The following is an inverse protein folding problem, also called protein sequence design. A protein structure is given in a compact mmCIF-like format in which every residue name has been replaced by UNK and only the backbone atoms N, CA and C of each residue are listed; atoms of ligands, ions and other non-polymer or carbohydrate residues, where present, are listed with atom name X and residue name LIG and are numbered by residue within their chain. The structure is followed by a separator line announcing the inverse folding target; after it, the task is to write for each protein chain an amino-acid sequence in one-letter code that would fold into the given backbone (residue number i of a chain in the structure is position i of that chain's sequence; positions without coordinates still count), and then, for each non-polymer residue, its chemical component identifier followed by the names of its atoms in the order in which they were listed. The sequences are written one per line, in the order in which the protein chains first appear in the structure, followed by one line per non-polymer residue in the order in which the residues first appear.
data_IF_208155017433
#
_entry.id   IF_208155017433
#
_cell.length_a   1.000
_cell.length_b   1.000
_cell.length_c   1.000
_cell.angle_alpha   90.00
_cell.angle_beta   90.00
_cell.angle_gamma   90.00
#
_symmetry.space_group_name_H-M   'P 1'
#
loop_
_entity.id
_entity.type
_entity.pdbx_description
1 polymer ?
#
# COMPACT_ATOMS: atom_id res chain seq x y z
N UNK A 1 -11.14 -1.76 14.72
CA UNK A 1 -10.37 -1.55 13.47
C UNK A 1 -11.44 -1.15 12.19
N UNK A 2 -10.35 -0.19 11.33
CA UNK A 2 -11.19 0.75 10.51
C UNK A 2 -10.79 0.35 9.16
N UNK A 3 -11.41 -0.36 8.10
CA UNK A 3 -11.43 -1.12 7.44
C UNK A 3 -12.28 -0.69 5.70
N UNK A 4 -12.11 -0.46 4.34
CA UNK A 4 -12.60 -0.28 3.14
C UNK A 4 -12.90 -1.46 2.71
N UNK A 5 -13.97 -1.53 1.92
CA UNK A 5 -14.60 -2.21 0.78
C UNK A 5 -15.48 -2.23 -0.23
N UNK A 6 -15.55 -2.63 -1.18
CA UNK A 6 -16.32 -2.15 -2.42
C UNK A 6 -17.68 -3.27 -2.59
N UNK A 7 -18.42 -2.88 -2.85
CA UNK A 7 -19.48 -4.16 -3.22
C UNK A 7 -19.73 -3.91 -4.94
N UNK A 8 -19.68 -4.77 -5.80
CA UNK A 8 -20.17 -4.32 -7.23
C UNK A 8 -21.37 -4.97 -7.40
N UNK A 9 -21.93 -4.91 -8.17
CA UNK A 9 -23.27 -6.09 -8.55
C UNK A 9 -23.56 -5.99 -10.02
N UNK A 10 -23.95 -6.96 -10.30
CA UNK A 10 -24.45 -7.07 -11.93
C UNK A 10 -23.01 -7.21 -13.07
N UNK A 11 -22.01 -7.26 -11.86
CA UNK A 11 -20.74 -7.94 -12.90
C UNK A 11 -20.23 -8.74 -12.89
N UNK A 12 -20.49 -10.03 -13.26
CA UNK A 12 -20.24 -11.42 -13.47
C UNK A 12 -18.72 -11.80 -14.05
N UNK A 13 -18.59 -10.69 -15.10
CA UNK A 13 -16.75 -11.12 -15.79
C UNK A 13 -15.96 -10.61 -14.26
N UNK A 14 -16.20 -9.75 -13.83
CA UNK A 14 -15.16 -9.12 -12.71
C UNK A 14 -15.43 -10.23 -11.08
N UNK A 15 -16.21 -10.72 -11.18
CA UNK A 15 -16.87 -11.74 -10.29
C UNK A 15 -16.01 -13.00 -10.88
N UNK A 16 -16.20 -13.70 -12.10
CA UNK A 16 -15.32 -14.37 -12.59
C UNK A 16 -14.05 -14.15 -12.16
N UNK A 17 -13.61 -13.20 -12.59
CA UNK A 17 -11.84 -12.69 -12.91
C UNK A 17 -11.29 -13.14 -11.81
N UNK A 18 -11.85 -12.20 -10.50
CA UNK A 18 -11.89 -12.33 -9.03
C UNK A 18 -11.35 -13.83 -8.68
N UNK A 19 -12.39 -14.93 -9.08
CA UNK A 19 -13.03 -16.58 -8.86
C UNK A 19 -11.67 -17.09 -9.53
N UNK A 20 -11.11 -16.46 -10.61
CA UNK A 20 -9.98 -16.98 -11.63
C UNK A 20 -8.51 -16.97 -10.55
N UNK A 21 -8.33 -15.80 -9.53
CA UNK A 21 -7.19 -15.26 -8.97
C UNK A 21 -7.63 -16.26 -7.54
N UNK A 22 -8.51 -16.17 -7.55
CA UNK A 22 -8.18 -17.20 -5.72
C UNK A 22 -8.14 -18.22 -6.13
N UNK A 23 -8.73 -19.12 -7.51
CA UNK A 23 -8.78 -20.55 -7.88
C UNK A 23 -7.36 -21.00 -7.74
N UNK A 24 -6.27 -19.41 -8.37
CA UNK A 24 -4.73 -19.96 -8.54
C UNK A 24 -3.89 -19.85 -6.87
N UNK A 25 -4.42 -18.73 -6.16
CA UNK A 25 -4.07 -19.31 -4.76
C UNK A 25 -5.06 -20.31 -4.42
N UNK A 26 -5.57 -21.09 -4.23
CA UNK A 26 -6.22 -22.00 -3.27
C UNK A 26 -5.36 -23.06 -3.80
N UNK A 27 -5.09 -23.35 -5.61
CA UNK A 27 -4.01 -24.15 -6.00
C UNK A 27 -2.66 -24.65 -5.14
N UNK A 28 -2.28 -23.45 -5.23
CA UNK A 28 -0.85 -23.63 -4.28
C UNK A 28 -0.69 -23.59 -3.02
N UNK A 29 -2.30 -23.95 -2.58
CA UNK A 29 -2.10 -24.04 -0.62
C UNK A 29 -1.27 -25.36 -0.19
N UNK A 30 -1.23 -26.48 -1.12
CA UNK A 30 -0.76 -27.49 -0.84
C UNK A 30 0.46 -27.74 -2.00
N UNK A 31 1.15 -26.79 -2.09
CA UNK A 31 2.17 -27.04 -3.22
C UNK A 31 3.62 -26.68 -2.96
N UNK A 32 4.28 -27.55 -2.96
CA UNK A 32 6.01 -27.17 -2.58
C UNK A 32 6.56 -26.42 -3.56
N UNK A 33 6.09 -26.53 -4.94
CA UNK A 33 6.76 -24.94 -5.96
C UNK A 33 5.69 -24.52 -6.58
N UNK A 34 5.94 -23.39 -7.13
CA UNK A 34 4.80 -23.01 -8.44
C UNK A 34 5.47 -23.56 -9.63
N UNK A 35 3.99 -23.88 -10.52
CA UNK A 35 3.81 -24.09 -11.61
C UNK A 35 4.30 -22.97 -12.67
N UNK A 36 5.25 -23.67 -13.62
CA UNK A 36 5.84 -23.15 -14.66
C UNK A 36 4.88 -22.27 -15.69
N UNK A 37 4.37 -23.77 -15.95
CA UNK A 37 2.76 -23.24 -16.85
C UNK A 37 1.89 -23.03 -16.08
N UNK A 38 0.61 -21.83 -16.01
CA UNK A 38 -0.59 -22.19 -15.71
C UNK A 38 -1.52 -22.73 -16.71
N UNK A 39 -2.41 -23.38 -16.16
CA UNK A 39 -3.73 -23.54 -16.60
C UNK A 39 -4.71 -22.38 -17.38
N UNK A 40 -5.01 -22.27 -18.56
CA UNK A 40 -6.09 -21.36 -19.52
C UNK A 40 -7.46 -20.98 -18.07
N UNK A 41 -7.56 -21.65 -17.58
CA UNK A 41 -8.65 -21.44 -16.65
C UNK A 41 -8.02 -20.54 -15.36
N UNK A 42 -7.57 -20.03 -14.81
CA UNK A 42 -6.69 -19.62 -14.45
C UNK A 42 -6.66 -17.47 -14.77
N UNK A 43 -6.20 -17.42 -16.27
CA UNK A 43 -5.63 -16.86 -17.09
C UNK A 43 -6.87 -15.79 -16.69
N UNK A 44 -6.03 -14.41 -16.28
CA UNK A 44 -7.05 -12.99 -16.33
C UNK A 44 -8.28 -12.67 -17.23
N UNK A 45 -9.37 -12.20 -17.21
CA UNK A 45 -9.94 -11.96 -18.13
C UNK A 45 -10.02 -10.50 -18.93
N UNK A 46 -9.50 -9.18 -17.69
CA UNK A 46 -9.14 -8.01 -17.99
C UNK A 46 -7.72 -7.87 -17.22
N UNK A 47 -7.53 -6.77 -17.85
CA UNK A 47 -6.00 -6.44 -17.15
C UNK A 47 -5.72 -4.76 -18.10
N UNK A 48 -4.35 -4.12 -17.60
CA UNK A 48 -4.07 -3.26 -17.76
C UNK A 48 -4.69 -2.18 -19.42
N UNK A 49 -4.15 -2.72 -20.30
CA UNK A 49 -4.43 -3.09 -21.75
C UNK A 49 -5.74 -3.10 -22.12
N UNK A 50 -6.43 -4.45 -21.82
CA UNK A 50 -7.62 -4.62 -22.35
C UNK A 50 -8.70 -4.81 -21.10
N UNK A 51 -9.13 -3.47 -20.05
CA UNK A 51 -9.68 -3.63 -19.00
C UNK A 51 -11.04 -3.75 -19.53
N UNK A 52 -11.95 -4.03 -18.40
CA UNK A 52 -13.53 -4.59 -18.48
C UNK A 52 -13.93 -3.03 -18.59
N UNK A 53 -14.97 -2.99 -19.36
CA UNK A 53 -15.88 -1.55 -19.15
C UNK A 53 -17.19 -1.76 -18.74
N UNK A 54 -17.69 -0.93 -17.31
CA UNK A 54 -18.24 -1.13 -16.89
C UNK A 54 -19.51 0.17 -16.49
N UNK A 55 -20.09 0.44 -16.50
CA UNK A 55 -21.18 1.52 -16.09
C UNK A 55 -21.81 1.59 -14.32
N UNK A 56 -21.35 2.85 -13.70
CA UNK A 56 -21.58 2.67 -12.37
C UNK A 56 -21.77 4.20 -12.41
N UNK A 57 -23.34 3.85 -11.42
CA UNK A 57 -24.20 5.64 -11.12
C UNK A 57 -24.03 6.75 -12.24
N UNK A 58 -24.35 5.97 -13.44
CA UNK A 58 -24.31 6.86 -14.71
C UNK A 58 -22.84 6.74 -15.68
N UNK A 59 -21.82 6.74 -14.86
CA UNK A 59 -20.57 6.93 -15.39
C UNK A 59 -19.84 5.68 -16.09
N UNK A 60 -19.44 6.06 -17.11
CA UNK A 60 -18.83 4.85 -17.62
C UNK A 60 -17.16 4.31 -17.28
N UNK A 61 -16.58 3.69 -16.62
CA UNK A 61 -15.26 3.13 -16.56
C UNK A 61 -14.26 1.81 -17.29
N UNK A 62 -13.72 1.73 -16.90
CA UNK A 62 -12.12 1.22 -17.32
C UNK A 62 -12.03 0.27 -15.93
N UNK A 63 -12.36 -1.15 -15.65
CA UNK A 63 -12.13 -1.90 -14.23
C UNK A 63 -11.31 -2.97 -15.14
N UNK A 64 -9.95 -3.69 -14.00
CA UNK A 64 -9.69 -4.49 -13.86
C UNK A 64 -8.75 -5.05 -12.48
N UNK A 65 -8.75 -6.87 -12.59
CA UNK A 65 -8.09 -6.71 -11.18
C UNK A 65 -6.38 -7.27 -11.44
N UNK A 66 -5.46 -6.82 -10.71
CA UNK A 66 -3.89 -6.96 -10.25
C UNK A 66 -4.13 -8.11 -8.84
N UNK A 67 -2.58 -8.52 -9.16
CA UNK A 67 -1.88 -9.44 -8.28
C UNK A 67 -0.51 -9.44 -7.88
N UNK A 68 -0.45 -9.50 -6.69
CA UNK A 68 1.03 -9.78 -5.85
C UNK A 68 1.21 -11.34 -5.38
N UNK A 69 1.99 -11.64 -5.55
CA UNK A 69 3.56 -11.53 -5.84
C UNK A 69 3.50 -11.61 -7.52
N UNK A 70 4.45 -11.14 -8.09
CA UNK A 70 4.99 -11.22 -9.96
C UNK A 70 4.61 -12.73 -10.17
N UNK A 71 5.28 -13.90 -9.57
CA UNK A 71 5.54 -14.98 -9.51
C UNK A 71 4.25 -15.51 -9.74
N UNK A 72 2.81 -15.13 -9.05
CA UNK A 72 1.20 -15.39 -8.87
C UNK A 72 0.50 -14.76 -10.12
N UNK A 73 1.36 -13.84 -10.81
CA UNK A 73 0.25 -13.19 -12.07
C UNK A 73 0.66 -14.50 -13.08
N UNK A 74 -0.86 -15.21 -13.68
CA UNK A 74 -0.59 -16.13 -14.73
C UNK A 74 -0.79 -15.22 -16.37
N UNK A 75 -1.01 -15.54 -17.22
CA UNK A 75 -0.88 -15.26 -18.56
C UNK A 75 -1.98 -13.63 -18.34
N UNK A 76 -1.51 -12.64 -18.50
CA UNK A 76 -2.45 -11.86 -18.72
C UNK A 76 -2.83 -10.50 -17.53
N UNK A 77 -2.34 -11.42 -16.18
CA UNK A 77 -2.79 -10.76 -15.20
C UNK A 77 -2.05 -9.33 -15.21
N UNK A 78 -2.40 -8.37 -14.80
CA UNK A 78 -1.88 -6.78 -14.27
C UNK A 78 -1.01 -7.05 -12.90
N UNK A 79 -0.01 -6.52 -13.02
CA UNK A 79 0.86 -6.71 -11.59
C UNK A 79 0.43 -6.04 -11.14
N UNK A 80 0.18 -5.91 -9.66
CA UNK A 80 0.18 -4.87 -7.99
C UNK A 80 0.83 -3.62 -8.69
N UNK A 81 2.24 -3.99 -8.61
CA UNK A 81 2.74 -2.26 -8.49
C UNK A 81 2.36 -1.76 -10.33
N UNK A 82 2.15 -2.41 -10.92
CA UNK A 82 1.89 -2.26 -12.64
C UNK A 82 0.65 -0.98 -12.19
N UNK A 83 -0.40 -1.70 -11.72
CA UNK A 83 -1.75 -0.91 -11.75
C UNK A 83 -1.63 -0.01 -10.80
N UNK A 84 -0.90 0.25 -9.41
CA UNK A 84 -0.41 1.43 -8.72
C UNK A 84 0.65 2.71 -9.99
N UNK A 85 1.52 2.02 -10.71
CA UNK A 85 2.12 2.91 -11.37
C UNK A 85 1.15 3.46 -12.38
N UNK A 86 -0.10 2.78 -13.39
CA UNK A 86 -1.03 3.37 -13.71
C UNK A 86 -1.69 4.29 -13.36
N UNK A 87 -2.37 4.05 -12.18
CA UNK A 87 -2.66 4.91 -11.26
C UNK A 87 -2.43 6.68 -11.01
N UNK A 88 -0.71 6.54 -10.67
CA UNK A 88 -0.21 7.52 -10.20
C UNK A 88 -0.02 8.48 -11.67
N UNK A 89 0.41 7.47 -12.62
CA UNK A 89 0.88 8.21 -13.74
C UNK A 89 -0.35 8.71 -14.54
N UNK A 90 -0.97 8.52 -14.48
CA UNK A 90 -2.53 8.89 -15.28
C UNK A 90 -3.15 10.58 -14.52
N UNK A 91 -2.67 10.07 -12.78
CA UNK A 91 -3.06 11.59 -12.74
C UNK A 91 -2.86 12.89 -12.94
N UNK A 92 -4.05 13.73 -12.78
CA UNK A 92 -3.35 15.00 -13.85
C UNK A 92 -3.51 16.02 -12.30
N UNK A 93 -4.39 15.92 -11.19
CA UNK A 93 -4.97 17.37 -10.61
C UNK A 93 -4.21 16.89 -8.82
N UNK A 94 -4.69 15.79 -8.40
CA UNK A 94 -4.13 15.24 -7.13
C UNK A 94 -4.21 13.56 -7.38
N UNK A 95 -3.18 12.96 -6.25
CA UNK A 95 -2.80 12.01 -5.71
C UNK A 95 -3.40 12.12 -4.23
N UNK A 96 -4.29 11.26 -3.59
CA UNK A 96 -4.29 10.85 -2.74
C UNK A 96 -3.85 9.68 -2.05
N UNK A 97 -3.22 9.15 -1.08
CA UNK A 97 -2.49 7.84 -0.98
C UNK A 97 -3.11 7.59 1.11
N UNK A 98 -4.03 6.52 0.97
CA UNK A 98 -4.18 6.21 2.52
C UNK A 98 -3.59 4.75 2.16
N UNK A 99 -2.43 4.74 2.82
CA UNK A 99 -1.79 3.06 3.65
C UNK A 99 -1.96 3.24 4.66
N UNK A 100 -1.89 1.60 5.56
CA UNK A 100 -1.31 1.56 7.22
C UNK A 100 0.23 1.88 7.42
N UNK A 101 0.93 1.59 6.31
CA UNK A 101 2.31 1.72 6.40
C UNK A 101 3.11 1.73 5.86
N UNK A 102 4.32 3.05 5.12
CA UNK A 102 5.48 3.33 4.43
C UNK A 102 6.28 3.39 4.65
N UNK A 103 6.85 2.24 4.20
CA UNK A 103 8.27 2.09 4.66
C UNK A 103 9.03 1.15 3.37
N UNK A 104 9.61 1.80 2.06
CA UNK A 104 10.33 1.59 0.97
C UNK A 104 11.68 0.80 1.04
N UNK A 105 11.18 -0.10 1.69
CA UNK A 105 12.13 -1.35 2.42
C UNK A 105 11.39 -3.07 2.36
N UNK A 106 12.89 -3.71 1.61
CA UNK A 106 12.38 -4.92 1.39
C UNK A 106 13.67 -5.82 2.41
N UNK A 107 13.30 -7.13 3.06
CA UNK A 107 13.99 -7.40 3.86
C UNK A 107 14.04 -9.07 3.19
N UNK A 108 15.26 -9.47 2.76
CA UNK A 108 15.60 -10.49 2.30
C UNK A 108 15.92 -11.70 3.26
N UNK A 109 14.81 -12.47 3.92
CA UNK A 109 15.87 -13.49 4.76
C UNK A 109 16.51 -14.92 3.83
N UNK A 110 17.43 -14.74 4.12
CA UNK A 110 18.24 -15.81 3.54
C UNK A 110 17.64 -17.24 4.54
N UNK A 111 17.04 -18.20 3.77
CA UNK A 111 15.85 -19.35 4.99
C UNK A 111 17.34 -20.46 4.78
N UNK A 112 18.87 -19.98 4.58
CA UNK A 112 19.66 -21.42 4.52
C UNK A 112 21.05 -21.38 5.32
N UNK A 113 20.76 -20.19 6.17
CA UNK A 113 21.61 -19.83 7.25
C UNK A 113 21.10 -19.32 9.08
N UNK A 114 21.59 -20.56 9.61
CA UNK A 114 21.09 -20.09 11.13
C UNK A 114 21.32 -18.84 11.75
N UNK A 115 22.29 -18.06 11.28
CA UNK A 115 22.82 -16.42 11.63
C UNK A 115 22.07 -15.72 10.43
N UNK A 116 20.79 -15.37 11.10
CA UNK A 116 19.48 -14.77 10.63
C UNK A 116 19.98 -13.19 10.33
N UNK A 117 21.06 -12.85 9.14
CA UNK A 117 21.01 -11.83 8.90
C UNK A 117 19.98 -11.26 7.84
N UNK A 118 19.13 -10.72 8.27
CA UNK A 118 18.09 -10.08 7.46
C UNK A 118 18.72 -8.94 6.67
N UNK A 119 19.02 -8.81 5.33
CA UNK A 119 19.16 -7.94 4.40
C UNK A 119 18.71 -7.09 4.30
N UNK A 120 18.22 -5.92 4.78
CA UNK A 120 17.48 -4.74 4.31
C UNK A 120 17.89 -4.18 3.10
N UNK A 121 16.99 -3.55 2.11
CA UNK A 121 17.54 -3.06 1.19
C UNK A 121 16.57 -1.93 0.59
N UNK A 122 16.78 -1.32 -0.15
CA UNK A 122 16.10 -0.07 -0.48
C UNK A 122 14.70 -0.48 -1.49
N UNK A 123 13.46 -0.60 -1.43
CA UNK A 123 12.52 -1.04 -2.22
C UNK A 123 12.24 0.20 -3.31
N UNK A 124 12.75 0.89 -4.42
CA UNK A 124 11.96 2.10 -4.87
C UNK A 124 11.08 2.01 -5.54
N UNK A 125 10.30 1.07 -5.94
CA UNK A 125 8.96 1.53 -6.90
C UNK A 125 8.12 1.82 -6.53
N UNK A 126 7.67 2.18 -5.43
CA UNK A 126 6.41 2.66 -5.01
C UNK A 126 6.90 4.12 -4.84
N UNK A 127 8.15 4.78 -3.62
CA UNK A 127 8.36 6.01 -3.39
C UNK A 127 8.57 6.37 -4.86
N UNK A 128 9.83 6.01 -5.66
CA UNK A 128 10.69 6.60 -6.91
C UNK A 128 8.75 6.67 -7.97
N UNK A 129 8.01 6.24 -7.74
CA UNK A 129 6.39 7.42 -8.22
C UNK A 129 6.36 8.27 -7.99
N UNK A 130 5.83 8.93 -6.22
CA UNK A 130 5.93 10.00 -5.76
C UNK A 130 6.72 10.61 -5.89
N UNK A 131 7.91 10.54 -5.72
CA UNK A 131 9.15 10.89 -6.12
C UNK A 131 9.08 11.99 -7.36
N UNK A 132 8.96 11.25 -9.11
CA UNK A 132 8.94 11.20 -9.88
C UNK A 132 7.82 12.59 -10.43
N UNK A 133 6.37 12.54 -9.93
CA UNK A 133 5.22 12.64 -9.70
C UNK A 133 5.69 14.38 -9.16
N UNK A 134 6.30 14.17 -7.88
CA UNK A 134 6.16 15.76 -7.19
C UNK A 134 6.87 16.52 -7.83
N UNK A 135 8.45 16.10 -8.28
CA UNK A 135 9.21 17.04 -9.00
C UNK A 135 8.75 17.10 -10.12
N UNK A 136 8.75 15.91 -11.60
CA UNK A 136 8.47 16.40 -12.47
C UNK A 136 6.99 16.88 -12.97
N UNK A 137 6.12 16.56 -12.48
CA UNK A 137 4.80 17.14 -12.59
C UNK A 137 4.19 18.12 -11.82
N UNK A 138 4.51 18.36 -10.71
CA UNK A 138 4.10 18.97 -9.56
C UNK A 138 2.14 18.63 -9.24
N UNK A 139 2.25 17.37 -9.12
CA UNK A 139 0.78 17.23 -8.95
C UNK A 139 0.62 17.11 -7.47
N UNK A 140 -0.52 17.69 -6.71
CA UNK A 140 -0.86 17.96 -5.01
C UNK A 140 -1.02 15.96 -5.07
N UNK A 141 -0.04 16.58 -3.66
CA UNK A 141 -0.21 14.50 -2.92
C UNK A 141 -0.30 14.67 -1.83
N UNK A 142 -1.31 13.87 -1.20
CA UNK A 142 -1.74 14.10 0.19
C UNK A 142 -1.34 12.89 0.74
N UNK A 143 -0.59 12.18 1.44
CA UNK A 143 -0.62 11.17 2.06
C UNK A 143 -0.67 10.48 3.23
N UNK A 144 -1.27 10.13 3.60
CA UNK A 144 -2.56 9.57 4.51
C UNK A 144 -1.94 8.66 5.05
N UNK A 145 -0.81 8.19 6.44
CA UNK A 145 -0.32 6.94 7.15
C UNK A 145 -1.10 6.72 8.49
N UNK A 146 -1.37 5.55 8.53
CA UNK A 146 -1.92 4.81 9.83
C UNK A 146 -0.46 4.94 11.04
N UNK A 147 -0.73 5.64 12.25
CA UNK A 147 0.12 5.81 13.54
C UNK A 147 -0.48 4.64 14.42
N UNK A 148 0.79 3.65 14.51
CA UNK A 148 0.36 2.07 15.32
C UNK A 148 1.30 1.76 16.22
N UNK A 149 0.88 0.80 16.89
CA UNK A 149 2.57 0.25 17.86
C UNK A 149 3.74 -0.03 16.76
N UNK A 150 3.19 -0.71 16.39
CA UNK A 150 4.58 -1.02 15.09
C UNK A 150 4.92 -0.46 13.92
N UNK A 151 4.37 0.89 13.63
CA UNK A 151 4.83 1.67 12.79
C UNK A 151 6.73 1.68 13.19
N UNK A 152 6.90 1.49 11.70
CA UNK A 152 8.86 1.33 12.00
C UNK A 152 9.12 3.02 12.02
N UNK A 153 10.30 2.88 12.67
CA UNK A 153 10.81 4.32 13.05
C UNK A 153 11.39 5.27 11.21
N UNK A 154 11.85 4.12 10.82
CA UNK A 154 12.25 4.60 9.87
C UNK A 154 11.33 5.53 7.96
N UNK A 155 10.01 5.03 9.27
CA UNK A 155 9.20 5.55 8.14
C UNK A 155 8.65 7.01 8.15
N UNK A 156 9.35 7.75 9.33
CA UNK A 156 9.37 9.35 9.57
C UNK A 156 10.74 9.69 8.58
N UNK A 157 11.84 8.91 8.56
CA UNK A 157 12.81 9.68 7.87
C UNK A 157 12.54 9.16 5.88
N UNK A 158 12.07 8.29 5.67
CA UNK A 158 11.11 8.42 4.12
C UNK A 158 10.54 9.33 3.70
N UNK A 159 9.12 9.47 4.53
CA UNK A 159 8.16 10.18 4.75
C UNK A 159 8.82 11.54 4.40
N UNK A 160 9.97 12.16 5.35
CA UNK A 160 10.46 13.52 5.60
C UNK A 160 11.40 13.82 4.32
N UNK A 161 12.38 12.42 3.88
CA UNK A 161 12.62 12.69 2.60
C UNK A 161 12.04 13.19 1.38
N UNK A 162 11.13 12.26 1.41
CA UNK A 162 10.17 13.20 0.27
C UNK A 162 9.35 14.32 0.44
N UNK A 163 9.34 14.75 1.77
CA UNK A 163 8.65 16.44 2.04
C UNK A 163 9.84 17.23 1.78
N UNK A 164 10.91 16.67 1.89
CA UNK A 164 12.40 17.87 1.67
C UNK A 164 12.56 18.26 0.26
N UNK A 165 11.91 17.22 -0.32
CA UNK A 165 11.77 17.59 -2.27
C UNK A 165 11.19 18.73 -2.79
N UNK A 166 9.99 19.08 -1.88
CA UNK A 166 9.65 20.43 -2.30
C UNK A 166 10.06 21.34 -1.31
N UNK A 167 11.20 21.09 -0.54
CA UNK A 167 11.80 22.36 0.38
C UNK A 167 12.14 23.60 -0.92
N UNK A 168 11.65 24.69 -1.05
CA UNK A 168 12.09 25.87 -1.76
C UNK A 168 12.00 25.65 -3.44
N UNK A 169 11.21 24.31 -3.26
CA UNK A 169 10.50 24.29 -5.15
C UNK A 169 9.26 24.79 -5.25
N UNK A 170 9.03 25.80 -5.96
CA UNK A 170 8.01 26.47 -6.24
C UNK A 170 7.06 25.16 -7.08
N UNK A 171 5.86 25.11 -6.89
CA UNK A 171 4.65 24.48 -7.00
C UNK A 171 4.82 23.07 -6.51
N UNK A 172 5.26 22.80 -6.19
CA UNK A 172 5.73 21.25 -5.70
C UNK A 172 4.87 20.78 -3.97
N UNK A 173 3.94 20.25 -4.16
CA UNK A 173 2.80 20.23 -3.15
C UNK A 173 2.76 18.81 -2.71
N UNK A 174 4.05 18.64 -1.50
CA UNK A 174 3.35 17.21 -0.57
C UNK A 174 2.79 17.72 1.00
N UNK A 175 1.71 16.97 0.92
CA UNK A 175 1.15 17.22 2.47
C UNK A 175 1.37 15.49 3.21
N UNK A 176 1.81 15.74 4.33
CA UNK A 176 1.52 14.02 4.85
C UNK A 176 1.12 14.28 5.89
N UNK A 177 -0.09 13.26 6.96
CA UNK A 177 -0.71 13.58 7.97
C UNK A 177 -0.23 11.65 8.58
N UNK A 178 -0.48 12.05 9.90
CA UNK A 178 -0.47 10.23 10.78
C UNK A 178 -1.51 10.30 10.94
N UNK A 179 -2.36 9.41 11.32
CA UNK A 179 -3.72 8.98 11.44
C UNK A 179 -3.74 7.74 12.36
N UNK A 180 -4.26 8.29 13.76
CA UNK A 180 -5.16 7.43 14.88
C UNK A 180 -6.33 7.22 15.06
N UNK A 181 -7.51 6.24 15.03
CA UNK A 181 -8.63 6.14 14.71
C UNK A 181 -8.89 6.78 16.12
N UNK A 182 -8.53 6.40 17.26
CA UNK A 182 -9.05 6.92 18.41
C UNK A 182 -7.72 6.92 19.38
N UNK A 183 -7.87 7.88 20.64
CA UNK A 183 -6.48 7.99 21.32
C UNK A 183 -6.06 6.67 22.35
N UNK A 184 -5.35 5.85 22.14
CA UNK A 184 -4.86 4.79 22.41
C UNK A 184 -4.96 4.86 24.09
N UNK A 185 -5.60 5.49 25.10
CA UNK A 185 -5.70 5.40 26.74
C UNK A 185 -6.06 4.27 26.96
N UNK A 186 -6.94 3.01 26.14
CA UNK A 186 -6.95 1.68 26.69
C UNK A 186 -6.47 0.52 26.03
N UNK A 187 -5.31 0.12 26.64
CA UNK A 187 -4.70 -1.14 25.69
C UNK A 187 -5.17 -2.77 25.23
N UNK A 188 -6.60 -2.59 25.25
CA UNK A 188 -7.19 -4.07 24.82
C UNK A 188 -7.40 -4.12 23.80
N UNK A 189 -7.47 -3.26 22.60
CA UNK A 189 -7.66 -3.20 21.27
C UNK A 189 -7.17 -2.53 20.30
N UNK A 190 -6.04 -2.52 19.55
CA UNK A 190 -5.13 -1.88 18.76
C UNK A 190 -6.64 -1.20 17.44
N UNK A 191 -7.01 -0.21 18.32
CA UNK A 191 -7.81 0.90 16.85
C UNK A 191 -7.23 1.18 15.81
N UNK A 192 -6.68 0.24 14.57
CA UNK A 192 -5.43 1.21 13.67
C UNK A 192 -6.37 0.74 12.09
N UNK A 193 -6.43 1.58 11.50
CA UNK A 193 -6.92 2.26 9.98
C UNK A 193 -6.15 1.33 9.11
N UNK A 194 -6.46 0.57 8.48
CA UNK A 194 -6.15 -0.77 7.57
C UNK A 194 -6.53 -0.59 5.83
N UNK A 195 -6.97 0.50 5.53
CA UNK A 195 -7.30 1.11 4.28
C UNK A 195 -5.48 1.01 3.73
N UNK A 196 -5.82 0.60 2.26
CA UNK A 196 -4.61 0.73 1.47
C UNK A 196 -5.45 1.25 -0.42
N UNK A 197 -5.53 2.60 -0.30
CA UNK A 197 -6.28 2.68 -1.04
C UNK A 197 -5.20 4.22 -1.63
N UNK A 198 -5.81 4.51 -3.11
CA UNK A 198 -5.29 5.43 -3.76
C UNK A 198 -6.34 6.28 -4.54
N UNK A 199 -6.86 7.32 -4.23
CA UNK A 199 -7.50 8.46 -5.52
C UNK A 199 -7.09 9.49 -5.85
N UNK A 200 -6.59 9.53 -7.26
CA UNK A 200 -6.86 10.93 -8.34
C UNK A 200 -8.23 11.34 -8.67
N UNK A 201 -7.58 12.25 -9.18
CA UNK A 201 -8.68 12.87 -10.38
C UNK A 201 -9.41 12.14 -11.67
N UNK A 202 -8.81 11.13 -11.99
CA UNK A 202 -9.01 9.95 -12.92
C UNK A 202 -9.33 8.53 -12.47
N UNK A 203 -8.93 8.23 -11.15
CA UNK A 203 -8.69 6.23 -10.61
C UNK A 203 -8.80 6.07 -9.65
N UNK A 204 -8.74 5.43 -9.12
CA UNK A 204 -9.34 4.43 -7.93
C UNK A 204 -8.30 3.28 -8.05
N UNK A 205 -7.72 2.97 -7.03
CA UNK A 205 -6.60 1.67 -6.57
C UNK A 205 -6.76 1.76 -5.24
N UNK A 206 -7.65 0.35 -4.90
CA UNK A 206 -7.79 -0.21 -3.85
C UNK A 206 -7.14 -2.17 -3.59
N UNK A 207 -6.19 -1.95 -2.48
CA UNK A 207 -4.82 -3.50 -2.15
C UNK A 207 -5.26 -3.95 -1.25
N UNK A 208 -4.76 -4.86 -1.00
CA UNK A 208 -4.40 -5.49 0.06
C UNK A 208 -3.25 -4.60 0.93
N UNK A 209 -2.38 -4.71 0.00
CA UNK A 209 -0.74 -4.46 0.71
C UNK A 209 -0.40 -3.03 0.51
N UNK A 210 0.50 -2.45 2.02
CA UNK A 210 1.46 -1.65 2.86
C UNK A 210 2.29 -1.43 1.53
N UNK A 211 2.64 0.24 1.60
CA UNK A 211 3.84 0.93 0.87
C UNK A 211 4.87 0.05 1.09
N UNK A 212 5.39 -1.59 1.31
CA UNK A 212 6.34 -2.40 1.79
C UNK A 212 6.80 -3.18 0.82
N UNK A 213 7.72 -2.82 0.57
CA UNK A 213 8.91 -4.08 -0.44
C UNK A 213 8.38 -5.50 -0.10
N UNK A 214 8.37 -6.13 1.13
CA UNK A 214 7.87 -7.40 1.29
C UNK A 214 6.80 -8.08 0.47
N UNK A 215 5.58 -6.94 1.11
CA UNK A 215 4.04 -7.10 0.90
C UNK A 215 3.99 -7.63 -0.71
N UNK A 216 4.94 -6.60 -1.62
CA UNK A 216 4.25 -6.65 -3.03
C UNK A 216 5.48 -8.29 -3.48
N UNK A 217 6.54 -8.66 -2.79
CA UNK A 217 7.34 -9.20 -3.19
C UNK A 217 7.08 -10.90 -2.71
N UNK A 218 6.38 -11.03 -1.94
CA UNK A 218 6.37 -12.34 -1.23
C UNK A 218 5.14 -12.64 -0.29
N UNK A 219 4.19 -11.69 -0.61
CA UNK A 219 2.53 -11.77 0.33
C UNK A 219 1.46 -12.03 -1.19
N UNK A 220 1.00 -12.72 -1.16
CA UNK A 220 -0.47 -13.09 -1.77
C UNK A 220 -1.35 -12.16 -2.14
N UNK A 221 -1.31 -11.15 -2.88
CA UNK A 221 -2.88 -9.96 -2.76
C UNK A 221 -3.58 -9.59 -4.09
N UNK A 222 -4.22 -8.75 -3.85
CA UNK A 222 -5.23 -8.62 -4.92
C UNK A 222 -5.32 -6.93 -4.99
N UNK A 223 -5.47 -6.05 -5.99
CA UNK A 223 -5.61 -4.87 -6.50
C UNK A 223 -6.69 -4.98 -7.23
N UNK A 224 -7.75 -3.88 -6.90
CA UNK A 224 -9.15 -3.36 -8.33
C UNK A 224 -8.76 -2.48 -8.53
N UNK A 225 -8.84 -1.91 -9.92
CA UNK A 225 -8.14 -0.71 -10.13
C UNK A 225 -9.57 0.18 -10.80
N UNK A 226 -9.82 1.07 -10.99
CA UNK A 226 -11.33 1.93 -11.75
C UNK A 226 -10.59 3.13 -12.00
N UNK A 227 -10.88 3.55 -13.33
CA UNK A 227 -10.54 4.55 -14.16
C UNK A 227 -11.80 4.88 -14.66
N UNK A 228 -11.83 6.20 -14.39
CA UNK A 228 -13.06 7.18 -14.95
C UNK A 228 -12.56 6.90 -16.58
N UNK A 229 -13.81 6.96 -17.44
CA UNK A 229 -13.84 7.55 -18.49
C UNK A 229 -14.97 8.29 -19.27
N UNK A 230 -14.53 9.45 -19.95
CA UNK A 230 -15.25 10.69 -20.57
C UNK A 230 -15.36 11.71 -18.88
N UNK A 231 -16.10 12.47 -19.86
CA UNK A 231 -15.95 14.02 -18.87
C UNK A 231 -17.07 13.14 -17.77
N UNK A 232 -16.88 14.00 -16.59
CA UNK A 232 -18.11 13.80 -15.23
C UNK A 232 -19.18 13.86 -15.74
N UNK A 233 -20.45 13.29 -15.52
CA UNK A 233 -21.89 13.45 -16.28
C UNK A 233 -22.41 14.78 -15.61
N UNK A 234 -23.20 15.20 -16.03
CA UNK A 234 -23.58 16.73 -15.88
C UNK A 234 -24.88 16.59 -14.83
N UNK A 235 -25.06 15.19 -14.39
CA UNK A 235 -25.88 14.53 -13.42
C UNK A 235 -25.24 14.55 -11.82
N UNK A 236 -26.59 14.37 -10.64
CA UNK A 236 -26.45 14.84 -9.53
C UNK A 236 -25.78 13.24 -9.18
N UNK A 237 -25.63 12.53 -9.60
CA UNK A 237 -25.21 11.19 -8.54
C UNK A 237 -23.77 10.99 -8.78
N UNK A 238 -23.10 10.93 -7.51
CA UNK A 238 -21.97 11.23 -7.18
C UNK A 238 -21.01 9.81 -7.84
N UNK A 239 -19.85 10.10 -8.66
CA UNK A 239 -19.13 9.08 -9.15
C UNK A 239 -18.07 8.29 -8.45
N UNK A 240 -17.37 7.30 -8.42
CA UNK A 240 -16.54 6.63 -7.43
C UNK A 240 -15.36 7.04 -7.04
N UNK A 241 -14.88 7.82 -7.89
CA UNK A 241 -14.10 8.83 -7.63
C UNK A 241 -14.21 9.90 -6.25
N UNK A 242 -15.41 10.61 -6.41
CA UNK A 242 -15.82 11.61 -5.66
C UNK A 242 -15.89 11.00 -4.58
N UNK A 243 -16.67 9.75 -4.25
CA UNK A 243 -17.22 8.77 -2.70
C UNK A 243 -15.45 8.84 -2.52
N UNK A 244 -15.39 8.05 -3.10
CA UNK A 244 -13.45 7.40 -2.28
C UNK A 244 -12.75 8.60 -1.81
N UNK A 245 -12.79 9.69 -2.50
CA UNK A 245 -12.28 10.71 -2.57
C UNK A 245 -12.69 11.70 -1.42
N UNK A 246 -13.95 11.66 -1.42
CA UNK A 246 -15.24 11.90 0.09
C UNK A 246 -14.80 10.98 1.08
N UNK A 247 -14.57 9.84 1.48
CA UNK A 247 -13.72 8.75 2.07
C UNK A 247 -12.65 9.09 2.61
N UNK A 248 -11.30 9.67 1.99
CA UNK A 248 -10.11 9.99 2.20
C UNK A 248 -10.49 11.43 2.31
N UNK A 249 -11.50 12.83 2.63
CA UNK A 249 -11.22 14.16 3.11
C UNK A 249 -11.72 13.82 4.19
N UNK A 250 -12.86 12.97 4.81
CA UNK A 250 -13.13 12.81 5.55
C UNK A 250 -12.07 12.27 7.26
N UNK A 251 -11.46 11.37 6.64
CA UNK A 251 -10.18 11.20 7.92
C UNK A 251 -8.96 12.08 7.51
N UNK A 252 -8.99 12.93 6.44
CA UNK A 252 -8.18 13.78 6.32
C UNK A 252 -7.98 14.90 7.19
N UNK A 253 -9.91 15.57 7.17
CA UNK A 253 -9.67 16.63 7.83
C UNK A 253 -10.47 16.03 9.12
N UNK A 254 -10.24 15.22 9.93
CA UNK A 254 -10.94 14.76 11.23
C UNK A 254 -9.64 15.04 12.12
N UNK A 255 -9.80 15.19 13.43
CA UNK A 255 -9.15 15.24 14.60
C UNK A 255 -8.07 14.39 15.02
N UNK A 256 -8.32 13.14 14.04
CA UNK A 256 -7.35 12.61 14.08
C UNK A 256 -6.33 12.48 13.48
N UNK A 257 -6.19 12.84 12.20
CA UNK A 257 -5.50 13.08 11.65
C UNK A 257 -4.14 14.52 11.52
N UNK A 258 -3.01 13.76 12.10
CA UNK A 258 -1.91 14.75 12.92
C UNK A 258 -0.64 15.47 11.74
N UNK A 259 -0.50 15.96 11.42
CA UNK A 259 0.36 16.95 10.19
C UNK A 259 2.06 16.27 10.62
N UNK A 260 2.52 16.07 9.70
CA UNK A 260 4.06 15.85 9.63
C UNK A 260 4.54 17.31 10.08
N UNK A 261 5.64 17.18 11.06
CA UNK A 261 6.51 18.31 11.77
C UNK A 261 7.68 17.98 11.93
N UNK A 262 8.84 18.81 11.13
CA UNK A 262 10.25 18.93 11.38
C UNK A 262 10.70 18.24 13.21
N UNK A 263 9.95 19.04 14.07
CA UNK A 263 10.69 18.31 15.42
C UNK A 263 9.66 17.70 16.13
N UNK A 264 8.53 17.01 15.59
CA UNK A 264 7.92 16.34 16.20
C UNK A 264 7.70 14.96 15.52
N UNK A 265 8.46 14.31 16.51
CA UNK A 265 8.35 12.65 15.79
C UNK A 265 7.04 12.29 16.33
N UNK A 266 6.02 11.23 15.50
CA UNK A 266 4.46 11.16 15.60
C UNK A 266 4.83 10.03 17.20
N UNK A 267 3.96 9.75 17.93
CA UNK A 267 4.03 9.22 19.10
C UNK A 267 3.80 7.67 18.92
N UNK A 268 3.26 7.40 17.69
CA UNK A 268 3.41 5.76 17.36
C UNK A 268 4.92 5.36 17.35
N UNK A 269 5.97 6.36 16.95
CA UNK A 269 7.41 6.17 16.72
C UNK A 269 8.31 5.91 18.19
N UNK A 270 7.80 7.00 18.77
CA UNK A 270 8.33 7.39 20.06
C UNK A 270 8.25 6.16 20.95
N UNK A 271 7.59 5.47 21.01
CA UNK A 271 6.93 4.48 21.91
C UNK A 271 8.20 3.02 21.33
N UNK A 272 8.57 3.42 20.34
CA UNK A 272 9.19 2.15 19.67
C UNK A 272 11.03 2.67 19.78
N UNK A 273 11.23 3.64 19.70
CA UNK A 273 12.67 4.65 20.56
C UNK A 273 12.84 4.56 21.54
N UNK A 274 11.56 4.62 22.31
CA UNK A 274 12.24 4.49 23.63
C UNK A 274 12.43 3.17 24.43
N UNK A 275 12.79 1.88 23.97
CA UNK A 275 12.97 0.61 23.69
C UNK A 275 14.18 0.47 23.39
N UNK A 276 15.39 0.59 24.64
CA UNK A 276 16.66 0.29 24.59
C UNK A 276 16.61 -1.08 23.48
N UNK A 277 17.45 -1.46 22.90
CA UNK A 277 18.05 -2.37 21.38
C UNK A 277 18.44 -3.27 23.12
N UNK A 278 17.98 -4.38 23.37
CA UNK A 278 18.62 -5.57 24.54
C UNK A 278 19.65 -6.01 23.27
N UNK A 279 20.68 -5.42 23.47
CA UNK A 279 21.95 -6.22 22.99
C UNK A 279 21.93 -7.18 24.05
N UNK A 280 21.68 -8.70 23.68
CA UNK A 280 21.80 -10.09 24.61
C UNK A 280 23.80 -10.09 24.61
N UNK A 281 24.13 -9.59 25.22
CA UNK A 281 25.80 -10.32 25.04
C UNK A 281 25.36 -11.47 26.18
N UNK A 282 26.34 -12.88 25.26
CA UNK A 282 26.11 -13.74 25.90
C UNK A 282 27.04 -13.57 27.11
N UNK A 283 26.94 -14.53 28.40
CA UNK A 283 27.68 -14.29 29.50
C UNK A 283 29.18 -14.91 29.12
N UNK A 284 30.29 -14.67 29.46
CA UNK A 284 31.42 -15.20 29.54
C UNK A 284 31.20 -16.35 30.40
N UNK A 285 31.86 -17.51 29.42
CA UNK A 285 31.87 -18.84 30.69
C UNK A 285 33.12 -18.51 31.49
N UNK A 286 32.82 -18.29 33.04
CA UNK A 286 34.01 -18.42 33.94
C UNK A 286 34.39 -19.92 34.03
N UNK A 287 34.57 -21.01 33.44
CA UNK A 287 35.06 -22.31 34.40
C UNK A 287 36.63 -21.65 34.61
N UNK A 288 36.22 -21.13 36.45
CA UNK A 288 37.19 -21.58 36.50
C UNK A 288 37.79 -22.96 37.07
N UNK A 289 39.44 -23.31 36.24
CA UNK A 289 40.11 -24.93 36.33
C UNK A 289 41.17 -24.27 37.59
N UNK A 290 40.83 -24.58 38.67
CA UNK A 290 42.11 -25.35 39.80
C UNK A 290 41.59 -26.14 40.54
N UNK A 291 41.68 -27.41 40.86
CA UNK A 291 42.20 -28.69 41.16
C UNK A 291 43.19 -29.41 40.91
N UNK A 292 44.80 -29.72 41.52
CA UNK A 292 45.10 -30.21 42.43
C UNK A 292 44.70 -30.36 43.71
#
# INVERSE_FOLDING_TARGET
MKELGVIIYNCSCLALDLHRMFTLFWQLEYKEFIPTIWSKRIFAIANIEKPHNLTLNDTNYDVFLSSSPNIFCPKGRTKDIDAIYKVISDAQRFIYVSVMDYLPLINRSNYHTENEVSLQRYWSRADEMLREVLVLRRIKIRLLISCWKQTHPLTFNFVWSLKTLCTDLPNCSLEVKFFTPKDQHNNTFQTVNRNKFIVTDRAVYIGNFDWVGNDFTYNAGAGLTIIQKGAKPDKTNSTVIEQMKAIFEWDWYSRHAKSLQANKIPECIKQKLSKPASLKIPPESMEGKDIF
#
